data_IF_604123157865
#
_entry.id   IF_604123157865
#
_cell.length_a   1.000
_cell.length_b   1.000
_cell.length_c   1.000
_cell.angle_alpha   90.00
_cell.angle_beta   90.00
_cell.angle_gamma   90.00
#
_symmetry.space_group_name_H-M   'P 1'
#
loop_
_entity.id
_entity.type
_entity.pdbx_description
1 polymer ?
#
# COMPACT_ATOMS: atom_id res chain seq x y z
N UNK A 1 10.30 16.66 -51.19
CA UNK A 1 8.99 17.09 -50.27
C UNK A 1 9.54 15.82 -49.16
N UNK A 2 9.96 16.67 -47.47
CA UNK A 2 10.74 16.12 -47.16
C UNK A 2 9.69 15.19 -46.12
N UNK A 3 9.86 13.79 -45.91
CA UNK A 3 9.16 12.89 -44.99
C UNK A 3 9.30 12.50 -44.00
N UNK A 4 10.28 13.42 -43.08
CA UNK A 4 10.24 14.26 -41.87
C UNK A 4 9.13 15.27 -41.32
N UNK A 5 8.86 15.71 -42.56
CA UNK A 5 7.46 16.86 -42.03
C UNK A 5 6.02 15.80 -41.33
N UNK A 6 6.02 14.72 -42.41
CA UNK A 6 4.68 14.57 -42.70
C UNK A 6 4.77 13.45 -41.14
N UNK A 7 5.83 13.03 -40.21
CA UNK A 7 5.75 12.52 -39.05
C UNK A 7 5.87 13.33 -37.97
N UNK A 8 6.09 14.57 -37.84
CA UNK A 8 5.88 15.81 -36.89
C UNK A 8 4.46 16.32 -36.75
N UNK A 9 3.48 16.20 -38.16
CA UNK A 9 2.56 16.36 -37.95
C UNK A 9 1.58 15.43 -37.44
N UNK A 10 1.82 13.91 -37.35
CA UNK A 10 1.05 13.10 -37.09
C UNK A 10 1.35 13.14 -35.47
N UNK A 11 2.20 13.54 -34.46
CA UNK A 11 2.60 13.83 -33.72
C UNK A 11 2.14 14.81 -32.69
N UNK A 12 1.24 15.54 -33.02
CA UNK A 12 0.55 16.81 -32.61
C UNK A 12 -0.95 16.84 -32.75
N UNK A 13 -1.40 15.55 -32.91
CA UNK A 13 -2.74 15.39 -33.19
C UNK A 13 -3.34 14.26 -31.76
N UNK A 14 -2.40 14.05 -31.11
CA UNK A 14 -2.84 12.97 -29.94
C UNK A 14 -3.14 13.73 -28.11
N UNK A 15 -2.94 15.36 -28.09
CA UNK A 15 -3.29 16.27 -27.04
C UNK A 15 -4.32 16.90 -27.43
N UNK A 16 -5.44 16.45 -27.63
CA UNK A 16 -6.72 16.78 -27.42
C UNK A 16 -8.23 16.28 -27.45
N UNK A 17 -7.69 15.81 -26.31
CA UNK A 17 -8.68 14.57 -25.33
C UNK A 17 -8.91 14.88 -23.89
N UNK A 18 -9.65 16.36 -23.58
CA UNK A 18 -10.00 16.65 -22.51
C UNK A 18 -11.47 17.75 -22.70
N UNK A 19 -12.36 16.07 -21.69
CA UNK A 19 -13.09 17.18 -20.99
C UNK A 19 -14.82 17.59 -22.32
N UNK A 20 -15.52 16.50 -22.78
CA UNK A 20 -16.94 17.38 -22.78
C UNK A 20 -17.49 16.89 -21.47
N UNK A 21 -18.28 17.79 -20.72
CA UNK A 21 -19.09 17.56 -19.61
C UNK A 21 -20.55 18.22 -20.32
N UNK A 22 -21.67 17.18 -20.90
CA UNK A 22 -22.71 17.38 -21.71
C UNK A 22 -23.88 17.01 -20.56
N UNK A 23 -24.38 18.27 -19.80
CA UNK A 23 -25.75 18.26 -18.97
C UNK A 23 -27.08 18.58 -20.22
N UNK A 24 -27.97 18.05 -20.64
CA UNK A 24 -29.04 18.48 -20.00
C UNK A 24 -30.05 17.24 -21.35
N UNK A 25 -30.60 16.65 -20.56
CA UNK A 25 -32.02 15.87 -21.52
C UNK A 25 -33.11 16.03 -20.43
N UNK A 26 -34.28 16.90 -20.36
CA UNK A 26 -35.39 17.13 -19.30
C UNK A 26 -36.49 16.16 -20.67
N UNK A 27 -36.60 15.37 -20.13
CA UNK A 27 -37.73 14.39 -20.97
C UNK A 27 -38.39 13.31 -19.55
N UNK A 28 -39.82 14.10 -19.73
CA UNK A 28 -40.95 13.67 -18.60
C UNK A 28 -41.29 12.51 -18.67
N UNK A 29 -41.56 11.96 -17.52
CA UNK A 29 -42.59 10.64 -16.63
C UNK A 29 -43.84 10.58 -17.48
N UNK A 30 -44.66 9.54 -17.56
CA UNK A 30 -45.65 9.04 -16.88
C UNK A 30 -45.42 8.00 -15.81
N UNK A 31 -45.56 8.27 -14.48
CA UNK A 31 -46.62 6.99 -13.56
C UNK A 31 -46.95 5.95 -13.56
N UNK A 32 -46.02 5.33 -12.54
CA UNK A 32 -46.77 4.13 -11.34
C UNK A 32 -47.79 2.95 -11.46
N UNK A 33 -47.42 1.72 -10.95
CA UNK A 33 -48.56 2.02 -9.80
C UNK A 33 -47.92 1.28 -8.76
N UNK A 34 -48.16 2.37 -7.20
CA UNK A 34 -47.76 1.73 -6.18
C UNK A 34 -47.54 0.35 -5.74
N UNK A 35 -47.12 -0.41 -5.10
CA UNK A 35 -46.93 -1.68 -4.12
C UNK A 35 -46.04 -1.80 -3.13
N UNK A 36 -46.82 -1.38 -1.81
CA UNK A 36 -46.37 -2.07 -0.47
C UNK A 36 -45.24 -1.91 -0.09
N UNK A 37 -45.00 -1.32 0.88
CA UNK A 37 -43.67 -1.11 1.58
C UNK A 37 -42.95 -2.66 1.98
N UNK A 38 -42.02 -2.70 1.67
CA UNK A 38 -40.80 -3.57 2.30
C UNK A 38 -39.80 -2.77 3.39
N UNK A 39 -40.10 -3.25 4.43
CA UNK A 39 -39.26 -2.64 5.56
C UNK A 39 -38.00 -2.80 5.04
N UNK A 40 -36.77 -1.76 4.97
CA UNK A 40 -35.39 -1.87 4.66
C UNK A 40 -35.08 -3.11 5.81
N UNK A 41 -34.81 -4.22 5.17
CA UNK A 41 -34.11 -5.11 6.57
C UNK A 41 -32.24 -4.53 6.32
N UNK A 42 -31.92 -4.22 7.60
CA UNK A 42 -30.73 -3.84 7.78
C UNK A 42 -29.90 -5.34 7.89
N UNK A 43 -29.74 -5.78 6.69
CA UNK A 43 -29.18 -7.45 5.85
C UNK A 43 -27.86 -6.81 6.58
N UNK A 44 -27.56 -7.23 7.36
CA UNK A 44 -25.68 -7.50 8.38
C UNK A 44 -25.14 -7.55 7.02
N UNK A 45 -23.88 -6.68 6.96
CA UNK A 45 -22.54 -6.84 6.21
C UNK A 45 -21.87 -7.84 6.56
N UNK A 46 -22.46 -9.36 6.05
CA UNK A 46 -21.42 -10.37 6.26
C UNK A 46 -20.25 -9.88 5.74
N UNK A 47 -19.45 -10.26 6.45
CA UNK A 47 -17.73 -10.30 6.07
C UNK A 47 -17.96 -11.38 4.58
N UNK A 48 -17.87 -11.20 3.69
CA UNK A 48 -17.80 -12.08 2.57
C UNK A 48 -15.62 -12.03 2.66
N UNK A 49 -15.70 -13.30 3.21
CA UNK A 49 -14.06 -13.45 2.88
C UNK A 49 -13.88 -13.75 1.92
N UNK A 50 -13.59 -12.40 1.12
CA UNK A 50 -12.70 -12.84 -0.35
C UNK A 50 -11.27 -13.03 -0.07
N UNK A 51 -11.57 -14.55 -0.27
CA UNK A 51 -10.04 -15.31 -0.70
C UNK A 51 -9.30 -15.01 -1.60
N UNK A 52 -8.84 -13.81 -1.05
CA UNK A 52 -7.65 -12.69 -2.34
C UNK A 52 -6.38 -13.80 -2.55
N UNK A 53 -6.43 -14.15 -4.13
CA UNK A 53 -5.17 -15.02 -4.90
C UNK A 53 -4.30 -14.28 -4.39
N UNK A 54 -3.14 -15.03 -4.41
CA UNK A 54 -1.48 -14.77 -4.19
C UNK A 54 -1.17 -13.51 -5.17
N UNK A 55 -1.33 -13.77 -6.55
CA UNK A 55 -1.47 -12.62 -7.57
C UNK A 55 -2.07 -11.43 -6.85
N UNK A 56 -3.49 -11.49 -7.57
CA UNK A 56 -3.97 -10.34 -6.58
C UNK A 56 -3.61 -9.74 -5.54
N UNK A 57 -3.18 -10.52 -4.40
CA UNK A 57 -2.25 -10.07 -3.30
C UNK A 57 -0.65 -8.95 -3.52
N UNK A 58 0.14 -9.83 -4.19
CA UNK A 58 0.89 -9.23 -4.84
C UNK A 58 0.93 -7.94 -5.32
N UNK A 59 -0.36 -7.87 -6.58
CA UNK A 59 -0.15 -6.87 -7.29
C UNK A 59 -0.74 -5.63 -6.13
N UNK A 60 -1.53 -5.34 -5.49
CA UNK A 60 -1.71 -4.89 -4.30
C UNK A 60 -0.79 -3.91 -3.34
N UNK A 61 0.08 -5.12 -3.19
CA UNK A 61 1.60 -5.12 -2.48
C UNK A 61 2.36 -4.09 -3.30
N UNK A 62 2.30 -4.66 -4.68
CA UNK A 62 3.03 -3.57 -5.66
C UNK A 62 2.38 -2.49 -6.19
N UNK A 63 1.18 -2.28 -5.92
CA UNK A 63 0.34 -0.67 -5.95
C UNK A 63 1.17 0.21 -4.79
N UNK A 64 0.78 -0.12 -3.76
CA UNK A 64 1.50 0.08 -2.52
C UNK A 64 2.98 0.97 -2.57
N UNK A 65 3.91 0.12 -3.34
CA UNK A 65 5.05 -0.29 -2.53
C UNK A 65 6.24 0.26 -4.25
N UNK A 66 5.74 0.02 -5.12
CA UNK A 66 6.27 -0.05 -6.62
C UNK A 66 7.26 1.40 -6.71
N UNK A 67 6.60 2.31 -6.34
CA UNK A 67 7.94 3.23 -5.79
C UNK A 67 8.84 3.08 -5.13
N UNK A 68 9.14 2.55 -3.95
CA UNK A 68 10.18 2.58 -2.93
C UNK A 68 11.11 1.59 -3.19
N UNK A 69 10.76 0.30 -3.49
CA UNK A 69 11.00 -1.29 -3.68
C UNK A 69 10.76 -1.63 -5.49
N UNK A 70 11.69 -2.72 -5.76
CA UNK A 70 12.29 -3.22 -6.97
C UNK A 70 13.21 -4.34 -6.79
N UNK A 71 12.47 -5.63 -7.85
CA UNK A 71 11.42 -5.54 -8.32
C UNK A 71 10.46 -6.49 -7.18
N UNK A 72 9.14 -6.17 -6.67
CA UNK A 72 8.53 -7.31 -5.98
C UNK A 72 7.87 -8.29 -6.67
N UNK A 73 7.89 -9.37 -6.61
CA UNK A 73 7.79 -10.95 -7.01
C UNK A 73 7.25 -11.52 -6.96
N UNK A 74 6.80 -12.42 -6.82
CA UNK A 74 5.67 -13.43 -6.05
C UNK A 74 6.86 -14.47 -4.87
N UNK A 75 7.67 -14.71 -6.22
CA UNK A 75 8.78 -15.93 -5.10
C UNK A 75 9.55 -14.87 -4.41
N UNK A 76 9.56 -13.67 -4.18
CA UNK A 76 10.26 -12.84 -2.95
C UNK A 76 9.35 -12.33 -1.80
N UNK A 77 7.57 -13.11 -1.72
CA UNK A 77 6.86 -12.82 -0.34
C UNK A 77 6.72 -13.86 0.14
N UNK A 78 7.20 -13.90 0.71
CA UNK A 78 7.62 -14.95 2.43
C UNK A 78 6.18 -14.99 3.04
N UNK A 79 5.09 -15.51 3.49
CA UNK A 79 4.58 -15.74 4.60
C UNK A 79 5.19 -16.30 5.72
N UNK A 80 5.44 -15.58 6.90
CA UNK A 80 5.94 -15.60 8.03
C UNK A 80 5.42 -16.15 9.47
N UNK A 81 5.55 -17.08 10.37
CA UNK A 81 5.23 -16.85 11.65
C UNK A 81 5.57 -15.90 12.41
N UNK A 82 4.61 -15.02 13.51
CA UNK A 82 5.07 -13.94 14.50
C UNK A 82 6.87 -14.87 15.40
N UNK A 83 6.63 -16.04 15.50
CA UNK A 83 8.43 -16.30 15.89
C UNK A 83 9.67 -16.12 14.94
N UNK A 84 8.99 -16.52 13.45
CA UNK A 84 9.92 -16.18 12.22
C UNK A 84 10.45 -14.86 12.17
N UNK A 85 9.02 -13.86 12.07
CA UNK A 85 9.84 -12.71 12.11
C UNK A 85 10.26 -11.88 13.20
N UNK A 86 9.63 -12.13 14.42
CA UNK A 86 10.55 -11.85 15.62
C UNK A 86 12.22 -11.81 15.75
N UNK A 87 12.14 -13.55 15.41
CA UNK A 87 13.49 -13.63 15.11
C UNK A 87 14.40 -13.09 14.16
N UNK A 88 13.88 -12.82 13.26
CA UNK A 88 14.75 -12.19 12.18
C UNK A 88 14.54 -10.66 12.24
N UNK A 89 13.82 -10.16 12.90
CA UNK A 89 13.94 -8.64 13.43
C UNK A 89 14.73 -8.57 14.40
N UNK A 90 15.11 -9.40 15.33
CA UNK A 90 16.21 -9.41 16.13
C UNK A 90 17.31 -9.79 15.92
N UNK A 91 17.55 -10.43 14.55
CA UNK A 91 18.95 -11.09 13.98
C UNK A 91 19.40 -9.03 13.26
N UNK A 92 18.41 -8.41 13.07
CA UNK A 92 19.15 -7.30 12.33
C UNK A 92 19.05 -5.78 13.37
N UNK A 93 20.00 -5.05 13.14
CA UNK A 93 19.87 -3.94 13.58
C UNK A 93 18.99 -3.20 14.36
N UNK A 94 17.77 -3.26 13.32
CA UNK A 94 16.49 -2.70 14.06
C UNK A 94 15.62 -3.66 15.33
N UNK A 95 16.60 -4.43 15.85
CA UNK A 95 15.95 -5.14 16.89
C UNK A 95 15.65 -4.68 17.95
N UNK A 96 16.05 -3.27 18.72
CA UNK A 96 15.51 -2.33 19.19
C UNK A 96 13.87 -2.20 18.84
N UNK A 97 13.70 -2.10 17.59
CA UNK A 97 12.57 -1.29 17.51
C UNK A 97 11.33 -2.62 17.90
N UNK A 98 11.38 -3.17 18.26
CA UNK A 98 10.73 -4.66 19.05
C UNK A 98 9.93 -3.99 19.96
N UNK A 99 10.16 -3.31 20.55
CA UNK A 99 9.45 -2.60 22.13
C UNK A 99 8.78 -1.66 21.11
N UNK A 100 8.82 -0.91 20.18
CA UNK A 100 7.58 -0.23 19.38
C UNK A 100 6.79 -1.24 18.55
N UNK A 101 6.74 -2.18 18.28
CA UNK A 101 6.28 -3.37 17.43
C UNK A 101 5.59 -4.13 18.06
N UNK A 102 5.49 -4.03 19.73
CA UNK A 102 5.15 -4.92 20.65
C UNK A 102 3.82 -5.08 20.43
N UNK A 103 3.27 -4.11 20.73
CA UNK A 103 1.14 -3.86 20.43
C UNK A 103 1.04 -5.20 19.04
N UNK A 104 1.83 -4.89 18.14
CA UNK A 104 1.49 -5.80 16.68
C UNK A 104 2.39 -7.64 16.95
N UNK A 105 3.08 -7.23 17.38
CA UNK A 105 3.92 -8.44 17.70
C UNK A 105 3.04 -9.43 18.76
N UNK A 106 2.33 -8.78 19.71
CA UNK A 106 1.21 -9.42 20.71
C UNK A 106 0.34 -9.90 20.58
N UNK A 107 -0.58 -9.37 18.97
CA UNK A 107 -1.58 -9.68 18.92
C UNK A 107 -1.43 -10.53 17.41
N UNK A 108 -2.50 -11.93 18.09
CA UNK A 108 -2.86 -13.09 17.24
C UNK A 108 -3.04 -12.91 15.68
N UNK A 109 -3.45 -12.00 15.87
CA UNK A 109 -4.36 -11.71 14.23
C UNK A 109 -3.56 -10.76 13.25
N UNK A 110 -1.92 -10.66 13.94
CA UNK A 110 -1.27 -9.70 12.93
C UNK A 110 -0.78 -10.79 11.93
N UNK A 111 -0.48 -10.53 11.19
CA UNK A 111 0.15 -11.23 9.87
C UNK A 111 1.57 -10.62 9.15
N UNK A 112 2.40 -11.52 8.89
CA UNK A 112 3.73 -11.31 8.34
C UNK A 112 4.64 -11.79 6.94
N UNK A 113 4.82 -11.26 6.42
CA UNK A 113 5.66 -11.26 5.78
C UNK A 113 7.18 -10.43 5.62
N UNK A 114 8.01 -11.52 4.73
CA UNK A 114 9.27 -11.00 4.22
C UNK A 114 9.47 -11.12 3.16
N UNK A 115 10.28 -9.72 2.37
CA UNK A 115 10.51 -9.80 0.99
C UNK A 115 12.00 -9.32 1.08
N UNK A 116 12.81 -10.31 0.10
CA UNK A 116 14.20 -9.54 -0.46
C UNK A 116 13.75 -8.55 -1.64
N UNK A 117 14.28 -7.63 -1.55
CA UNK A 117 13.86 -6.13 -2.68
C UNK A 117 15.13 -5.55 -2.69
N UNK A 118 14.89 -4.84 -4.21
CA UNK A 118 16.46 -3.85 -3.94
C UNK A 118 15.48 -2.69 -3.76
N UNK A 119 15.94 -1.36 -2.89
CA UNK A 119 15.79 0.09 -2.41
C UNK A 119 15.62 0.99 -3.93
N UNK A 120 14.81 1.30 -4.07
CA UNK A 120 15.00 2.12 -5.75
C UNK A 120 15.88 3.34 -5.38
N UNK A 121 15.63 4.42 -4.19
CA UNK A 121 16.10 5.26 -3.83
C UNK A 121 17.64 5.29 -3.76
N UNK A 122 18.26 3.93 -3.45
CA UNK A 122 19.77 3.66 -3.24
C UNK A 122 20.51 2.61 -4.07
N UNK A 123 19.63 2.28 -5.13
CA UNK A 123 19.84 0.69 -6.08
C UNK A 123 20.20 -0.33 -4.87
N UNK A 124 20.13 -0.05 -3.15
CA UNK A 124 20.84 -1.34 -2.39
C UNK A 124 19.88 -2.79 -2.13
N UNK A 125 20.40 -3.54 -1.70
CA UNK A 125 19.14 -5.01 -1.01
C UNK A 125 18.78 -4.58 0.05
N UNK A 126 17.40 -4.55 0.29
CA UNK A 126 16.91 -4.97 1.61
C UNK A 126 16.04 -6.24 1.75
N UNK A 127 16.15 -6.45 3.03
CA UNK A 127 15.14 -7.55 3.32
C UNK A 127 14.02 -6.97 3.99
N UNK A 128 12.81 -6.64 3.96
CA UNK A 128 11.48 -6.01 4.15
C UNK A 128 10.58 -6.71 4.93
N UNK A 129 10.40 -6.27 6.41
CA UNK A 129 9.06 -7.50 6.46
C UNK A 129 7.99 -6.35 6.52
N UNK A 130 7.18 -6.74 6.26
CA UNK A 130 5.90 -6.43 6.08
C UNK A 130 4.64 -6.83 7.00
N UNK A 131 4.59 -5.99 7.91
CA UNK A 131 3.08 -6.23 9.27
C UNK A 131 2.02 -5.71 8.43
N UNK A 132 0.71 -6.70 9.17
CA UNK A 132 -0.75 -6.53 8.59
C UNK A 132 -1.45 -6.26 9.79
N UNK A 133 -1.52 -4.92 9.88
CA UNK A 133 -1.98 -4.12 11.26
C UNK A 133 -3.36 -4.41 11.18
N UNK A 134 -3.87 -5.82 12.35
CA UNK A 134 -5.55 -5.46 12.62
C UNK A 134 -6.41 -4.30 12.85
N UNK A 135 -7.33 -4.95 12.66
CA UNK A 135 -8.52 -3.49 12.68
C UNK A 135 -8.78 -2.90 14.17
N UNK A 136 -8.17 -3.82 15.41
CA UNK A 136 -7.94 -3.39 16.17
C UNK A 136 -6.69 -2.67 16.66
N UNK A 137 -5.97 -2.32 15.83
CA UNK A 137 -4.67 -1.52 16.42
C UNK A 137 -4.33 -0.20 15.30
N UNK A 138 -5.89 0.02 13.88
CA UNK A 138 -5.57 1.33 13.41
C UNK A 138 -5.49 2.19 14.01
N UNK A 139 -5.63 2.41 14.83
CA UNK A 139 -5.79 3.90 15.77
C UNK A 139 -4.37 4.04 16.45
N UNK A 140 -3.19 3.31 16.14
CA UNK A 140 -1.92 3.47 16.68
C UNK A 140 -1.20 3.03 15.61
N UNK A 141 -1.46 2.85 14.40
CA UNK A 141 -0.61 2.32 13.68
C UNK A 141 -1.48 2.45 11.87
N UNK A 142 -0.77 2.41 11.14
CA UNK A 142 -1.80 2.44 9.79
C UNK A 142 -2.05 1.15 9.49
N UNK A 143 -2.39 1.23 8.25
CA UNK A 143 -3.12 -0.40 7.79
C UNK A 143 -2.10 -1.51 7.36
N UNK A 144 -0.64 -0.74 7.60
CA UNK A 144 0.29 -1.94 7.47
C UNK A 144 1.95 -1.05 8.00
N UNK A 145 2.82 -1.93 8.44
CA UNK A 145 4.12 -1.15 8.85
C UNK A 145 5.47 -1.88 7.75
N UNK A 146 6.07 -1.48 7.35
CA UNK A 146 7.02 -1.50 7.00
C UNK A 146 8.47 -1.12 7.34
N UNK A 147 9.19 -2.65 7.84
CA UNK A 147 10.19 -2.83 8.77
C UNK A 147 11.08 -2.70 7.37
N UNK A 148 12.11 -2.76 7.11
CA UNK A 148 12.98 -2.00 6.41
C UNK A 148 14.53 -2.06 6.34
N UNK A 149 14.98 -3.65 6.33
CA UNK A 149 16.71 -3.86 6.93
C UNK A 149 17.77 -3.82 5.64
N UNK A 150 18.38 -2.60 5.42
CA UNK A 150 19.13 -2.38 3.90
C UNK A 150 19.85 -2.50 4.50
N UNK A 151 21.20 -3.26 3.65
CA UNK A 151 22.26 -4.15 4.01
C UNK A 151 22.92 -2.95 3.92
N UNK A 152 23.82 -2.17 4.98
CA UNK A 152 24.45 -1.47 5.42
C UNK A 152 26.31 -1.58 6.07
N UNK A 153 26.67 -0.87 5.50
CA UNK A 153 28.50 -1.55 5.75
C UNK A 153 28.54 -1.34 7.09
N UNK A 154 29.30 -2.19 8.01
CA UNK A 154 29.42 -2.18 9.69
C UNK A 154 29.96 -1.19 9.75
N UNK A 155 30.70 -0.33 8.84
CA UNK A 155 31.40 1.00 9.37
C UNK A 155 30.88 1.91 9.39
N UNK A 156 29.77 2.20 9.26
CA UNK A 156 28.44 3.10 9.22
C UNK A 156 27.85 3.53 10.34
N UNK A 157 27.83 4.46 11.34
CA UNK A 157 26.48 4.51 12.02
C UNK A 157 25.55 4.92 11.87
N UNK A 158 24.57 3.91 12.76
CA UNK A 158 23.53 4.03 11.94
C UNK A 158 22.31 4.35 12.93
N UNK A 159 21.20 5.09 12.98
CA UNK A 159 19.87 4.95 13.67
C UNK A 159 19.13 4.61 13.12
N UNK A 160 17.52 4.39 13.87
CA UNK A 160 16.91 3.69 13.83
C UNK A 160 15.56 4.84 13.68
N UNK A 161 15.23 4.92 12.47
CA UNK A 161 13.75 6.11 12.21
C UNK A 161 12.62 5.65 12.22
N UNK A 162 11.46 6.56 12.43
CA UNK A 162 9.99 5.66 12.54
C UNK A 162 9.63 6.91 11.90
N UNK A 163 8.84 7.03 10.87
CA UNK A 163 7.78 7.78 10.32
C UNK A 163 6.78 6.99 9.39
N UNK A 164 5.83 8.34 8.98
CA UNK A 164 4.57 7.72 8.14
C UNK A 164 4.77 8.32 6.42
N UNK A 165 4.96 7.33 5.46
CA UNK A 165 4.53 7.50 4.26
C UNK A 165 3.34 7.46 3.23
N UNK A 166 2.44 8.20 2.85
CA UNK A 166 1.21 7.71 2.33
C UNK A 166 1.75 7.35 0.56
N UNK A 167 1.18 6.58 -0.27
CA UNK A 167 1.32 6.13 -1.39
C UNK A 167 0.58 7.62 -1.93
N UNK A 168 0.83 7.76 -3.18
CA UNK A 168 -0.18 8.36 -3.84
C UNK A 168 -1.53 7.60 -4.25
N UNK A 169 -1.13 6.19 -4.09
CA UNK A 169 -2.55 5.30 -4.47
C UNK A 169 -3.07 4.72 -3.55
N UNK A 170 -3.19 5.31 -2.49
CA UNK A 170 -3.58 4.51 -0.94
C UNK A 170 -2.79 5.30 0.60
N UNK A 171 -3.64 4.74 1.41
CA UNK A 171 -3.71 5.05 2.57
C UNK A 171 -2.02 4.78 3.35
N UNK A 172 -2.27 5.91 4.84
CA UNK A 172 -0.27 5.97 4.88
C UNK A 172 -0.33 4.47 5.39
N UNK A 173 1.32 4.49 5.56
CA UNK A 173 1.65 3.19 5.77
C UNK A 173 2.91 4.40 7.28
N UNK A 174 3.13 3.13 7.97
CA UNK A 174 3.99 3.17 9.21
C UNK A 174 5.38 2.35 8.75
N UNK A 175 6.61 3.37 8.83
CA UNK A 175 7.86 3.04 8.32
C UNK A 175 8.42 2.71 9.47
N UNK A 176 9.35 1.92 9.46
CA UNK A 176 10.89 1.59 10.44
C UNK A 176 12.11 1.26 9.32
N UNK A 177 12.79 2.04 9.73
CA UNK A 177 14.37 1.82 8.55
C UNK A 177 15.18 2.30 9.99
N UNK A 178 16.83 1.72 9.55
CA UNK A 178 17.59 2.26 9.88
C UNK A 178 18.09 3.21 8.56
N UNK A 179 18.83 4.22 9.07
CA UNK A 179 19.03 5.75 8.47
C UNK A 179 20.86 5.72 8.92
N UNK A 180 21.27 6.26 8.10
CA UNK A 180 22.91 6.75 8.43
C UNK A 180 22.91 7.54 9.52
N UNK A 181 23.53 7.84 10.77
CA UNK A 181 23.07 8.36 11.68
C UNK A 181 23.49 10.18 11.42
N UNK A 182 24.36 10.36 11.00
CA UNK A 182 24.52 11.64 9.81
C UNK A 182 23.01 12.49 8.88
N UNK A 183 22.35 11.04 8.99
CA UNK A 183 21.07 11.44 7.88
C UNK A 183 19.79 12.20 8.48
N UNK A 184 19.37 13.12 8.59
CA UNK A 184 18.28 13.24 9.33
C UNK A 184 16.96 12.08 9.39
N UNK A 185 16.04 11.56 10.01
CA UNK A 185 14.86 10.99 9.50
C UNK A 185 14.18 11.60 8.96
N UNK A 186 13.57 10.64 8.08
CA UNK A 186 12.18 11.14 6.79
C UNK A 186 11.22 11.79 7.92
N UNK A 187 10.46 12.75 7.77
CA UNK A 187 9.38 13.52 7.65
C UNK A 187 8.23 13.03 7.56
N UNK A 188 7.03 12.71 8.58
CA UNK A 188 5.58 12.71 8.38
C UNK A 188 5.37 13.10 7.01
N UNK A 189 4.72 12.41 5.96
CA UNK A 189 4.15 12.78 5.05
C UNK A 189 2.95 13.24 4.64
N UNK A 190 2.18 12.19 5.57
CA UNK A 190 0.54 12.43 5.55
C UNK A 190 -0.20 13.35 5.71
N UNK A 191 0.36 14.59 5.85
CA UNK A 191 -0.19 15.92 5.70
C UNK A 191 -0.01 16.42 4.24
N UNK A 192 0.73 16.16 3.37
CA UNK A 192 1.55 16.28 1.76
C UNK A 192 0.62 16.16 0.77
N UNK A 193 0.31 14.82 0.80
CA UNK A 193 -0.52 14.11 0.05
C UNK A 193 -1.89 14.06 0.35
N UNK A 194 -2.88 14.88 -0.48
CA UNK A 194 -3.74 15.07 -0.40
C UNK A 194 -4.93 13.82 0.64
N UNK A 195 -5.77 13.69 1.34
CA UNK A 195 -6.19 12.81 2.12
C UNK A 195 -7.26 12.36 1.20
N UNK A 196 -6.02 10.72 1.58
CA UNK A 196 -5.81 9.68 0.15
C UNK A 196 -7.34 9.43 -0.51
N UNK A 197 -7.64 10.22 -1.59
CA UNK A 197 -9.02 9.88 -2.46
C UNK A 197 -9.15 8.49 -2.68
N UNK A 198 -10.36 7.95 -1.74
CA UNK A 198 -10.74 6.42 -1.70
C UNK A 198 -11.64 6.57 -3.62
N UNK A 199 -11.33 7.73 -4.03
CA UNK A 199 -12.58 7.82 -5.53
C UNK A 199 -11.30 7.22 -6.51
N UNK A 200 -10.45 7.15 -6.69
CA UNK A 200 -9.37 7.05 -7.77
C UNK A 200 -9.23 5.54 -7.51
N UNK A 201 -10.33 4.65 -6.30
CA UNK A 201 -10.03 3.43 -6.78
C UNK A 201 -11.17 2.83 -7.47
N UNK A 202 -11.97 3.29 -8.16
CA UNK A 202 -12.07 2.91 -9.50
C UNK A 202 -11.59 1.48 -10.24
N UNK A 203 -11.99 0.72 -9.49
CA UNK A 203 -11.70 -0.73 -9.96
C UNK A 203 -11.81 -1.83 -8.79
N UNK A 204 -12.04 -3.38 -9.22
CA UNK A 204 -11.81 -4.31 -7.94
C UNK A 204 -10.37 -4.76 -6.72
N UNK A 205 -10.06 -3.29 -7.05
CA UNK A 205 -9.05 -2.85 -6.09
C UNK A 205 -9.25 -2.47 -4.90
N UNK A 206 -10.82 -1.44 -5.02
CA UNK A 206 -10.98 -0.97 -3.82
C UNK A 206 -11.39 -1.59 -2.76
N UNK A 207 -12.06 -2.62 -2.60
CA UNK A 207 -12.51 -3.63 -1.71
C UNK A 207 -11.38 -4.44 -0.87
N UNK A 208 -9.89 -4.49 -1.63
CA UNK A 208 -9.06 -4.83 -0.33
C UNK A 208 -7.97 -3.96 0.08
N UNK A 209 -7.95 -4.44 1.73
CA UNK A 209 -7.16 -3.04 2.08
C UNK A 209 -5.43 -4.20 1.91
N UNK A 210 -4.61 -3.40 2.21
CA UNK A 210 -2.96 -3.97 2.18
C UNK A 210 -2.69 -4.84 3.38
N UNK A 211 -3.76 -4.57 4.48
CA UNK A 211 -3.53 -5.96 5.73
C UNK A 211 -4.32 -7.17 5.09
N UNK A 212 -5.11 -7.13 4.19
CA UNK A 212 -5.95 -8.33 3.80
C UNK A 212 -4.97 -9.31 2.71
N UNK A 213 -4.19 -7.84 1.95
CA UNK A 213 -3.22 -8.33 1.19
C UNK A 213 -1.71 -8.99 1.26
N UNK A 214 -1.46 -8.62 2.75
CA UNK A 214 -0.32 -9.44 3.33
C UNK A 214 -0.68 -10.50 3.99
N UNK A 215 -2.31 -10.81 4.90
CA UNK A 215 -2.69 -12.00 4.70
C UNK A 215 -2.91 -13.18 4.25
N UNK A 216 -2.85 -12.63 2.85
CA UNK A 216 -3.13 -13.79 1.57
C UNK A 216 -1.73 -14.61 1.49
N UNK A 217 -0.70 -14.16 2.45
CA UNK A 217 0.59 -15.12 1.70
C UNK A 217 0.99 -16.31 3.05
#
# INVERSE_FOLDING_TARGET
MNRIKLILMLLLLVAAGSCEKENAFVGSSPMAPSGTGATASAGSQQDATLSLSKTQALAIINAHYSDTFYPIKLEQVKGQSRQQFTLWLQSTPLASSKSYLLPLLSNPTTEYVLLNVTLRATGKKATVGLVGVPNALTNSYDEAVAVVAPVIPVSIPVKICKWKNCSPRGKCRTWVSIIPASASCPTNECNKNHPCDPSDFTGTWGLVSLHQAIAAF
#
